data_IF_605433979713
#
_entry.id   IF_605433979713
#
_cell.length_a   1.000
_cell.length_b   1.000
_cell.length_c   1.000
_cell.angle_alpha   90.00
_cell.angle_beta   90.00
_cell.angle_gamma   90.00
#
_symmetry.space_group_name_H-M   'P 1'
#
loop_
_entity.id
_entity.type
_entity.pdbx_description
1 polymer ?
#
# COMPACT_ATOMS: atom_id res chain seq x y z
N UNK A 1 7.27 -3.74 -8.90
CA UNK A 1 5.96 -3.40 -8.66
C UNK A 1 4.97 -3.13 -10.13
N UNK A 2 3.98 -3.28 -10.17
CA UNK A 2 3.27 -2.99 -11.64
C UNK A 2 2.52 -1.46 -11.10
N UNK A 3 3.63 -0.29 -11.42
CA UNK A 3 3.10 0.90 -10.65
C UNK A 3 1.91 1.26 -11.98
N UNK A 4 1.86 1.14 -13.17
CA UNK A 4 0.89 1.74 -13.82
C UNK A 4 -0.10 0.65 -13.91
N UNK A 5 -0.75 -0.83 -13.40
CA UNK A 5 -1.88 -1.10 -13.18
C UNK A 5 -2.21 -0.42 -11.09
N UNK A 6 -1.40 -0.23 -10.72
CA UNK A 6 -1.44 0.53 -9.49
C UNK A 6 -2.38 1.78 -9.44
N UNK A 7 -1.64 2.53 -10.67
CA UNK A 7 -1.82 3.82 -10.81
C UNK A 7 -3.35 4.01 -11.34
N UNK A 8 -3.54 2.76 -12.55
CA UNK A 8 -4.62 2.30 -12.83
C UNK A 8 -6.70 2.26 -11.98
N UNK A 9 -6.36 1.58 -10.76
CA UNK A 9 -6.88 1.14 -9.70
C UNK A 9 -7.14 2.41 -9.06
N UNK A 10 -6.36 2.70 -8.54
CA UNK A 10 -6.07 4.57 -7.90
C UNK A 10 -6.92 5.55 -8.79
N UNK A 11 -6.82 5.96 -9.98
CA UNK A 11 -7.48 6.74 -11.21
C UNK A 11 -9.20 6.26 -10.93
N UNK A 12 -9.25 5.05 -11.03
CA UNK A 12 -11.05 4.40 -11.21
C UNK A 12 -11.44 4.63 -10.41
N UNK A 13 -10.88 4.71 -9.30
CA UNK A 13 -11.63 5.10 -7.57
C UNK A 13 -11.86 6.76 -7.71
N UNK A 14 -10.67 7.46 -7.97
CA UNK A 14 -11.23 8.89 -8.26
C UNK A 14 -12.35 9.37 -9.61
N UNK A 15 -12.71 8.34 -10.38
CA UNK A 15 -13.70 8.42 -11.51
C UNK A 15 -14.95 7.89 -10.97
N UNK A 16 -14.76 7.27 -9.87
CA UNK A 16 -15.93 6.34 -9.42
C UNK A 16 -16.48 7.02 -8.46
N UNK A 17 -16.26 8.15 -7.44
CA UNK A 17 -16.33 8.61 -6.21
C UNK A 17 -16.41 9.89 -6.63
N UNK A 18 -17.58 10.81 -7.11
CA UNK A 18 -17.26 12.32 -6.74
C UNK A 18 -17.37 12.95 -5.32
N UNK A 19 -15.90 14.13 -5.37
CA UNK A 19 -15.15 14.60 -4.69
C UNK A 19 -14.23 14.47 -4.14
N UNK A 20 -13.34 12.50 -4.24
CA UNK A 20 -12.05 12.64 -4.42
C UNK A 20 -11.02 13.86 -5.07
N UNK A 21 -10.13 13.77 -4.32
CA UNK A 21 -9.04 15.02 -4.79
C UNK A 21 -7.78 14.54 -4.77
N UNK A 22 -7.94 13.42 -4.12
CA UNK A 22 -6.07 12.94 -4.11
C UNK A 22 -5.98 11.53 -3.71
N UNK A 23 -5.64 10.92 -3.89
CA UNK A 23 -4.78 9.27 -3.65
C UNK A 23 -3.41 8.62 -3.34
N UNK A 24 -3.17 8.41 -2.39
CA UNK A 24 -1.99 7.62 -2.37
C UNK A 24 -1.79 5.89 -1.20
N UNK A 25 -0.82 5.57 -2.15
CA UNK A 25 -0.65 4.21 -1.63
C UNK A 25 0.99 3.73 -0.65
N UNK A 26 1.25 3.39 0.80
CA UNK A 26 2.19 3.28 1.13
C UNK A 26 2.23 2.21 1.88
N UNK A 27 3.60 1.54 2.17
CA UNK A 27 3.86 0.59 2.73
C UNK A 27 3.00 0.86 3.68
N UNK A 28 3.17 -0.29 4.72
CA UNK A 28 2.50 0.04 6.52
C UNK A 28 3.33 0.86 7.43
N UNK A 29 4.85 1.21 7.18
CA UNK A 29 5.56 2.06 7.53
C UNK A 29 5.46 3.22 7.32
N UNK A 30 5.04 3.46 6.08
CA UNK A 30 5.07 4.73 5.81
C UNK A 30 5.70 5.27 5.03
N UNK A 31 6.02 4.67 4.11
CA UNK A 31 6.99 4.98 2.50
C UNK A 31 6.64 4.78 1.30
N UNK A 32 6.71 5.88 0.76
CA UNK A 32 5.16 6.17 -0.24
C UNK A 32 5.52 5.10 -1.61
N UNK A 33 4.65 4.46 -2.06
CA UNK A 33 4.47 3.43 -2.94
C UNK A 33 4.14 4.28 -4.47
N UNK A 34 3.21 5.19 -4.14
CA UNK A 34 2.78 5.23 -5.30
C UNK A 34 1.73 6.72 -4.91
N UNK A 35 1.49 8.03 -5.82
CA UNK A 35 0.85 8.81 -5.39
C UNK A 35 0.00 9.33 -6.77
N UNK A 36 -1.02 10.33 -6.14
CA UNK A 36 -2.05 10.64 -7.46
C UNK A 36 -2.70 11.68 -6.36
N UNK A 37 -1.59 12.86 -6.27
CA UNK A 37 -1.89 14.15 -5.29
C UNK A 37 -1.26 15.29 -6.16
N UNK A 38 -2.40 16.47 -5.85
CA UNK A 38 -1.71 17.50 -6.54
C UNK A 38 -0.22 17.97 -6.20
N UNK A 39 -0.05 18.97 -6.69
CA UNK A 39 1.17 19.41 -6.48
C UNK A 39 1.76 20.10 -4.81
N UNK A 40 0.74 20.45 -4.70
CA UNK A 40 0.33 21.58 -3.17
C UNK A 40 0.53 20.30 -1.85
N UNK A 41 0.11 19.09 -2.17
CA UNK A 41 0.31 18.18 -1.06
C UNK A 41 1.70 17.45 -1.36
N UNK A 42 2.48 17.15 -0.39
CA UNK A 42 3.54 16.32 0.34
C UNK A 42 3.21 15.03 0.56
N UNK A 43 3.49 14.23 -0.89
CA UNK A 43 3.06 12.78 -0.64
C UNK A 43 3.62 11.69 0.54
N UNK A 44 5.13 12.07 0.62
CA UNK A 44 6.04 11.47 1.30
C UNK A 44 5.06 11.82 3.54
N UNK A 45 5.29 13.11 3.22
CA UNK A 45 4.54 13.40 4.40
C UNK A 45 3.50 12.69 4.56
N UNK A 46 2.20 12.55 3.66
CA UNK A 46 0.80 12.12 3.70
C UNK A 46 1.15 11.21 4.00
N UNK A 47 1.95 10.08 3.51
CA UNK A 47 1.85 8.64 3.50
C UNK A 47 2.69 8.23 5.16
N UNK A 48 3.23 9.13 5.88
CA UNK A 48 3.87 8.82 7.39
C UNK A 48 2.80 9.33 8.01
N UNK A 49 1.92 10.28 7.93
CA UNK A 49 0.61 10.15 8.35
C UNK A 49 -0.54 9.86 8.56
N UNK A 50 -0.50 9.15 7.36
CA UNK A 50 -1.26 7.75 7.29
C UNK A 50 -1.04 6.37 8.00
N UNK A 51 0.16 6.03 7.98
CA UNK A 51 0.53 4.88 8.35
C UNK A 51 0.53 5.13 9.96
N UNK A 52 1.31 6.29 10.67
CA UNK A 52 0.90 6.73 11.97
C UNK A 52 -0.76 6.76 12.78
N UNK A 53 -1.72 7.41 11.63
CA UNK A 53 -3.29 7.01 12.10
C UNK A 53 -3.60 6.11 12.20
N UNK A 54 -3.39 5.03 10.48
CA UNK A 54 -3.69 3.60 11.45
C UNK A 54 -3.26 3.01 12.51
N UNK A 55 -1.86 3.62 12.65
CA UNK A 55 -1.27 2.43 13.98
C UNK A 55 -1.68 3.07 15.07
N UNK A 56 -2.08 3.93 15.17
CA UNK A 56 -2.97 4.70 16.55
C UNK A 56 -4.33 3.95 16.38
N UNK A 57 -5.26 4.17 15.25
CA UNK A 57 -6.43 3.43 15.10
C UNK A 57 -6.46 1.56 15.69
N UNK A 58 -5.54 1.64 14.98
CA UNK A 58 -5.13 -0.23 15.40
C UNK A 58 -4.98 -0.43 16.74
N UNK A 59 -4.55 0.21 17.68
CA UNK A 59 -4.25 -0.17 19.11
C UNK A 59 -5.30 0.71 19.44
N UNK A 60 -6.35 1.45 19.31
CA UNK A 60 -7.75 1.65 19.68
C UNK A 60 -8.42 0.98 20.00
N UNK A 61 -8.67 0.37 18.33
CA UNK A 61 -9.32 -0.59 18.09
C UNK A 61 -9.26 -2.42 18.81
N UNK A 62 -7.60 -2.26 18.72
CA UNK A 62 -7.66 -3.49 20.40
C UNK A 62 -7.73 -2.96 21.35
N UNK A 63 -7.18 -2.08 22.01
CA UNK A 63 -7.53 -1.76 23.14
C UNK A 63 -9.51 -1.89 23.87
N UNK A 64 -9.88 -1.35 22.59
CA UNK A 64 -11.62 -1.87 22.92
C UNK A 64 -11.83 -2.97 22.63
N UNK A 65 -11.13 -3.74 21.79
CA UNK A 65 -12.21 -5.30 21.43
C UNK A 65 -12.69 -4.81 20.04
N UNK A 66 -12.80 -3.89 19.75
CA UNK A 66 -13.35 -4.00 18.22
C UNK A 66 -13.08 -4.81 16.78
N UNK A 67 -11.53 -5.57 17.34
CA UNK A 67 -11.41 -6.10 16.53
C UNK A 67 -10.14 -5.10 15.74
N UNK A 68 -9.84 -6.47 13.90
CA UNK A 68 -9.05 -5.48 13.08
C UNK A 68 -9.41 -4.06 12.52
N UNK A 69 -8.78 -3.11 12.52
CA UNK A 69 -9.19 -2.04 11.98
C UNK A 69 -9.15 -2.08 10.64
N UNK A 70 -10.53 -1.51 9.84
CA UNK A 70 -10.14 -1.59 8.66
C UNK A 70 -10.11 -0.51 7.67
N UNK A 71 -10.45 0.97 8.13
CA UNK A 71 -10.11 2.16 7.88
C UNK A 71 -10.26 3.59 9.77
N UNK A 72 -10.00 4.12 9.00
CA UNK A 72 -10.35 5.61 10.01
C UNK A 72 -10.44 6.76 9.07
N UNK A 73 -11.02 7.38 9.42
CA UNK A 73 -11.64 9.26 8.52
C UNK A 73 -11.61 9.78 9.35
N UNK A 74 -10.79 11.27 9.14
CA UNK A 74 -10.27 12.77 9.69
C UNK A 74 -11.40 13.94 8.64
N UNK A 75 -12.06 14.01 9.40
CA UNK A 75 -12.88 15.02 8.76
C UNK A 75 -12.13 16.29 9.35
N UNK A 76 -12.20 17.21 8.37
CA UNK A 76 -11.80 18.97 8.22
C UNK A 76 -12.55 19.85 8.24
N UNK A 77 -12.56 21.12 8.35
CA UNK A 77 -13.07 22.11 7.37
C UNK A 77 -13.42 22.36 5.92
N UNK A 78 -12.76 21.43 5.55
CA UNK A 78 -12.23 21.99 3.90
C UNK A 78 -12.61 20.88 2.90
N UNK A 79 -12.94 19.51 3.92
CA UNK A 79 -13.23 17.86 3.18
C UNK A 79 -12.58 16.68 4.26
N UNK A 80 -12.44 15.51 3.44
CA UNK A 80 -11.46 14.58 4.81
C UNK A 80 -10.97 13.57 4.15
N UNK A 81 -9.74 13.22 5.07
CA UNK A 81 -8.64 11.95 4.64
C UNK A 81 -9.64 10.47 5.33
N UNK A 82 -9.29 9.93 4.40
CA UNK A 82 -10.01 8.56 4.77
C UNK A 82 -8.58 7.89 4.58
N UNK A 83 -8.39 6.87 5.53
CA UNK A 83 -7.00 5.42 5.44
C UNK A 83 -7.43 4.54 5.64
N UNK A 84 -7.19 3.99 4.66
CA UNK A 84 -7.43 2.43 4.66
C UNK A 84 -6.16 1.32 4.96
N UNK A 85 -6.53 0.64 6.05
CA UNK A 85 -5.42 -0.51 5.46
C UNK A 85 -5.54 -1.64 4.39
N UNK A 86 -4.83 -1.91 3.76
CA UNK A 86 -4.48 -2.94 2.43
C UNK A 86 -3.90 -3.83 2.72
N UNK A 87 -3.97 -5.34 3.30
CA UNK A 87 -3.99 -6.08 3.63
C UNK A 87 -3.09 -6.13 4.79
N UNK A 88 -1.83 -6.65 5.40
CA UNK A 88 -1.11 -6.36 6.20
C UNK A 88 0.13 -5.82 6.29
N UNK A 89 0.67 -5.01 4.68
CA UNK A 89 1.58 -4.66 4.12
C UNK A 89 1.94 -3.32 3.51
N UNK A 90 0.67 -2.54 3.60
CA UNK A 90 -0.11 -1.49 2.66
C UNK A 90 -0.98 -0.69 3.67
N UNK A 91 -0.78 0.23 2.83
CA UNK A 91 -2.52 1.42 3.24
C UNK A 91 -2.74 2.13 1.73
N UNK A 92 -3.75 2.74 1.98
CA UNK A 92 -4.18 3.14 0.83
C UNK A 92 -4.60 4.97 1.66
N UNK A 93 -4.43 6.05 0.72
CA UNK A 93 -4.83 6.98 1.30
C UNK A 93 -5.80 7.72 0.21
N UNK A 94 -6.90 8.59 0.83
CA UNK A 94 -7.97 9.04 -0.04
C UNK A 94 -8.20 10.51 0.46
N UNK A 95 -8.11 11.42 0.18
CA UNK A 95 -8.46 12.71 -0.16
C UNK A 95 -9.66 13.11 -0.77
N UNK A 96 -10.65 13.93 -0.08
CA UNK A 96 -11.45 14.57 -0.88
C UNK A 96 -12.29 15.84 0.03
N UNK A 97 -12.84 16.86 -1.03
CA UNK A 97 -13.62 17.80 -0.58
C UNK A 97 -14.45 17.73 0.10
N UNK A 98 -15.34 19.04 0.98
CA UNK A 98 -16.38 18.71 1.66
C UNK A 98 -18.06 17.99 0.74
N UNK A 99 -17.63 18.07 -0.51
CA UNK A 99 -18.47 16.98 -1.39
C UNK A 99 -18.48 15.50 -1.32
N UNK A 100 -17.57 14.48 -0.83
CA UNK A 100 -17.52 13.36 -0.45
C UNK A 100 -17.95 12.52 0.41
N UNK A 101 -18.68 11.87 -0.16
CA UNK A 101 -19.68 10.53 0.52
C UNK A 101 -18.79 9.53 0.49
N UNK A 102 -18.89 9.61 2.09
CA UNK A 102 -17.80 8.34 2.61
C UNK A 102 -18.46 7.18 2.70
N UNK A 103 -19.62 7.18 2.48
CA UNK A 103 -20.29 6.23 2.58
C UNK A 103 -20.48 4.91 1.36
N UNK A 104 -20.02 6.06 0.27
CA UNK A 104 -20.30 5.90 -1.00
C UNK A 104 -19.23 5.44 -1.55
N UNK A 105 -17.78 6.01 -0.93
CA UNK A 105 -16.22 5.96 -1.11
C UNK A 105 -16.14 4.59 -0.74
N UNK A 106 -16.83 3.99 0.92
CA UNK A 106 -16.25 2.56 1.46
C UNK A 106 -16.88 1.57 0.56
N UNK A 107 -17.95 1.75 0.12
CA UNK A 107 -18.51 0.72 -0.93
C UNK A 107 -17.53 0.33 -2.08
N UNK A 108 -17.27 2.00 -2.65
CA UNK A 108 -16.14 1.84 -4.04
C UNK A 108 -14.98 1.32 -3.93
N UNK A 109 -14.31 1.55 -2.86
CA UNK A 109 -13.02 1.73 -2.19
C UNK A 109 -12.58 -0.14 -1.91
N UNK A 110 -13.60 -0.81 -1.66
CA UNK A 110 -13.62 -2.03 -1.31
C UNK A 110 -13.02 -2.77 -2.49
N UNK A 111 -13.47 -3.35 -3.37
CA UNK A 111 -12.68 -3.27 -4.74
C UNK A 111 -11.83 -3.23 -5.31
N UNK A 112 -11.35 -1.86 -5.20
CA UNK A 112 -10.08 -1.27 -5.44
C UNK A 112 -8.83 -2.07 -4.57
N UNK A 113 -9.21 -1.80 -3.37
CA UNK A 113 -7.90 -2.00 -1.97
C UNK A 113 -7.57 -3.56 -2.38
N UNK A 114 -8.71 -4.54 -2.62
CA UNK A 114 -8.59 -5.78 -3.22
C UNK A 114 -7.47 -5.89 -4.46
N UNK A 115 -7.78 -5.19 -5.34
CA UNK A 115 -6.87 -5.61 -6.98
C UNK A 115 -5.33 -5.05 -5.67
N UNK A 116 -5.66 -3.67 -5.68
CA UNK A 116 -4.60 -3.17 -5.30
C UNK A 116 -3.12 -4.00 -4.24
N UNK A 117 -4.37 -4.69 -3.01
CA UNK A 117 -3.25 -5.74 -2.59
C UNK A 117 -2.68 -6.71 -3.16
N UNK A 118 -3.47 -7.33 -4.32
CA UNK A 118 -3.27 -8.12 -5.65
C UNK A 118 -2.08 -8.10 -6.13
N UNK A 119 -2.08 -6.70 -6.87
CA UNK A 119 -0.81 -6.26 -7.34
C UNK A 119 0.61 -5.83 -6.51
N UNK A 120 -0.03 -5.94 -5.15
CA UNK A 120 1.38 -5.40 -4.40
C UNK A 120 2.01 -6.75 -3.85
N UNK A 121 0.89 -7.73 -3.54
CA UNK A 121 1.72 -9.60 -3.50
C UNK A 121 2.23 -10.03 -4.27
N UNK A 122 1.65 -9.63 -5.39
CA UNK A 122 1.92 -11.04 -7.03
C UNK A 122 3.87 -10.57 -7.23
N UNK A 123 4.39 -9.59 -6.54
CA UNK A 123 5.69 -9.09 -6.55
C UNK A 123 6.66 -9.46 -5.41
N UNK A 124 6.02 -9.63 -4.26
CA UNK A 124 6.92 -10.06 -3.33
C UNK A 124 7.40 -11.65 -3.46
N UNK A 125 6.07 -12.29 -4.18
CA UNK A 125 6.31 -13.61 -4.34
C UNK A 125 7.91 -13.61 -5.30
N UNK A 126 7.67 -12.89 -6.59
CA UNK A 126 8.36 -13.09 -7.70
C UNK A 126 9.97 -12.78 -7.11
N UNK A 127 10.38 -11.51 -6.19
CA UNK A 127 11.39 -11.10 -5.80
C UNK A 127 11.98 -12.16 -5.09
N UNK A 128 11.64 -13.29 -4.32
CA UNK A 128 11.55 -13.66 -3.21
C UNK A 128 11.87 -15.27 -3.86
N UNK A 129 11.28 -15.71 -5.32
CA UNK A 129 12.01 -16.62 -6.03
C UNK A 129 12.77 -16.37 -6.92
N UNK A 130 13.43 -15.47 -7.08
CA UNK A 130 14.10 -14.70 -8.19
C UNK A 130 15.75 -15.29 -7.53
N UNK A 131 15.52 -14.39 -5.67
CA UNK A 131 16.46 -14.72 -5.19
C UNK A 131 16.98 -16.14 -4.56
N UNK A 132 15.87 -16.88 -4.28
CA UNK A 132 16.27 -18.04 -4.12
C UNK A 132 17.09 -19.19 -5.16
N UNK A 133 16.46 -18.74 -6.53
CA UNK A 133 17.12 -18.95 -7.81
C UNK A 133 18.47 -18.93 -7.90
N UNK A 134 18.84 -17.47 -7.85
CA UNK A 134 20.23 -17.02 -7.68
C UNK A 134 21.35 -17.36 -6.62
N UNK A 135 20.78 -17.52 -5.53
CA UNK A 135 21.44 -18.37 -4.64
C UNK A 135 21.92 -19.75 -4.24
N UNK A 136 20.86 -20.21 -5.07
CA UNK A 136 21.29 -21.93 -5.63
C UNK A 136 22.21 -22.31 -6.94
N UNK A 137 22.19 -21.20 -7.30
CA UNK A 137 23.40 -20.87 -8.40
C UNK A 137 24.61 -20.98 -8.03
N UNK A 138 24.24 -19.78 -7.35
CA UNK A 138 25.62 -19.57 -6.85
C UNK A 138 26.47 -20.19 -6.05
N UNK A 139 25.77 -20.94 -5.07
CA UNK A 139 26.18 -21.93 -4.27
C UNK A 139 26.84 -23.72 -4.81
N UNK A 140 26.11 -23.77 -6.07
CA UNK A 140 26.24 -24.97 -7.16
C UNK A 140 27.73 -24.63 -7.75
N UNK A 141 28.05 -23.34 -8.22
CA UNK A 141 28.91 -22.81 -9.08
C UNK A 141 30.45 -22.65 -8.22
N UNK A 142 29.69 -22.10 -6.96
CA UNK A 142 31.10 -22.13 -5.91
C UNK A 142 31.95 -23.66 -5.25
N UNK A 143 30.76 -24.66 -5.29
CA UNK A 143 31.12 -26.17 -5.01
C UNK A 143 31.67 -26.91 -5.78
N UNK A 144 31.50 -26.68 -7.50
CA UNK A 144 32.42 -27.13 -8.17
C UNK A 144 33.84 -26.29 -8.63
N UNK A 145 33.51 -24.76 -8.27
CA UNK A 145 35.37 -24.17 -8.46
C UNK A 145 36.16 -24.89 -7.36
N UNK A 146 35.72 -25.28 -5.99
CA UNK A 146 36.86 -25.52 -5.05
C UNK A 146 36.92 -27.27 -4.97
N UNK A 147 36.35 -27.96 -5.98
CA UNK A 147 36.46 -29.31 -6.01
C UNK A 147 37.31 -29.28 -7.04
N UNK A 148 37.63 -28.10 -7.79
CA UNK A 148 38.57 -27.68 -9.22
C UNK A 148 40.03 -27.99 -8.61
N UNK A 149 40.27 -27.21 -7.80
CA UNK A 149 41.66 -26.83 -7.09
C UNK A 149 41.98 -27.62 -6.11
N UNK A 150 41.75 -28.79 -5.80
CA UNK A 150 42.09 -30.20 -4.80
C UNK A 150 42.14 -31.03 -5.98
N UNK A 151 42.27 -31.06 -6.88
CA UNK A 151 42.20 -32.07 -7.73
C UNK A 151 43.61 -32.36 -8.73
N UNK A 152 44.84 -31.89 -7.89
CA UNK A 152 46.07 -31.63 -8.29
C UNK A 152 47.14 -32.97 -7.28
#
# INVERSE_FOLDING_TARGET
MDHQALAREMRGLREQVTGITDTAVAAADGLLIAADTADSIDPEGLAALAAAGLGLARRTAEATARGALHRTVTYGSHGCAAFYAVGDTALMVVLGDEGMDVDRLHTATQPALRRIDLILTEKTEKTERSERSESSEKFETNVNSAKAVEGV
#
